data_IF_512755298741
#
_entry.id   IF_512755298741
#
_cell.length_a   1.000
_cell.length_b   1.000
_cell.length_c   1.000
_cell.angle_alpha   90.00
_cell.angle_beta   90.00
_cell.angle_gamma   90.00
#
_symmetry.space_group_name_H-M   'P 1'
#
loop_
_entity.id
_entity.type
_entity.pdbx_description
1 polymer ?
#
# COMPACT_ATOMS: atom_id res chain seq x y z
N UNK A 1 -20.06 -6.02 -0.27
CA UNK A 1 -19.21 -4.99 -0.34
C UNK A 1 -17.66 -5.15 0.73
N UNK A 2 -16.91 -5.12 0.33
CA UNK A 2 -15.02 -5.00 0.93
C UNK A 2 -15.53 -4.05 2.27
N UNK A 3 -14.67 -4.44 3.37
CA UNK A 3 -14.49 -3.27 4.23
C UNK A 3 -13.28 -3.89 5.00
N UNK A 4 -12.38 -2.95 4.82
CA UNK A 4 -11.32 -2.99 5.24
C UNK A 4 -10.93 -2.08 6.70
N UNK A 5 -9.77 -3.37 7.32
CA UNK A 5 -8.90 -2.18 8.62
C UNK A 5 -7.29 -1.73 8.09
N UNK A 6 -7.24 -0.59 7.67
CA UNK A 6 -5.86 -0.31 6.83
C UNK A 6 -5.09 0.01 8.16
N UNK A 7 -4.33 -0.86 8.55
CA UNK A 7 -2.97 -1.23 8.97
C UNK A 7 -3.06 -2.53 9.59
N UNK A 8 -1.83 -2.62 10.05
CA UNK A 8 -1.42 -4.10 10.73
C UNK A 8 0.44 -4.01 10.84
N UNK A 9 0.39 -4.93 11.58
CA UNK A 9 2.25 -5.25 12.36
C UNK A 9 3.37 -5.65 10.78
N UNK A 10 4.39 -5.42 11.54
CA UNK A 10 5.37 -5.35 10.28
C UNK A 10 5.74 -7.03 10.09
N UNK A 11 5.87 -6.89 8.78
CA UNK A 11 5.94 -8.61 8.22
C UNK A 11 6.69 -9.10 7.07
N UNK A 12 7.24 -10.40 6.92
CA UNK A 12 8.30 -10.41 5.60
C UNK A 12 7.43 -10.68 4.57
N UNK A 13 7.12 -10.13 3.86
CA UNK A 13 6.16 -10.26 2.40
C UNK A 13 6.26 -11.71 2.29
N UNK A 14 7.27 -12.41 2.17
CA UNK A 14 7.53 -13.76 1.63
C UNK A 14 7.24 -14.56 2.44
N UNK A 15 6.41 -14.47 3.92
CA UNK A 15 6.19 -15.30 4.37
C UNK A 15 4.65 -14.45 4.70
N UNK A 16 4.01 -14.45 3.50
CA UNK A 16 2.58 -14.10 3.93
C UNK A 16 1.47 -14.53 4.41
N UNK A 17 1.50 -15.74 4.17
CA UNK A 17 0.33 -16.77 4.67
C UNK A 17 1.21 -17.38 5.91
N UNK A 18 1.94 -17.15 6.53
CA UNK A 18 2.74 -17.54 8.15
C UNK A 18 1.74 -17.32 9.20
N UNK A 19 0.95 -18.16 9.80
CA UNK A 19 0.11 -17.77 11.22
C UNK A 19 0.64 -16.45 12.00
N UNK A 20 0.21 -15.79 12.22
CA UNK A 20 0.55 -14.83 13.06
C UNK A 20 0.86 -15.26 14.51
N UNK A 21 1.98 -14.70 15.02
CA UNK A 21 1.77 -14.29 16.62
C UNK A 21 1.73 -14.40 17.44
N UNK A 22 0.94 -14.74 18.38
CA UNK A 22 0.22 -14.74 19.54
C UNK A 22 0.02 -13.14 19.84
N UNK A 23 0.68 -12.20 19.77
CA UNK A 23 0.52 -11.02 19.97
C UNK A 23 0.13 -10.15 18.67
N UNK A 24 0.56 -10.58 17.29
CA UNK A 24 -0.19 -10.44 15.99
C UNK A 24 -1.37 -10.87 15.90
N UNK A 25 -2.13 -11.86 16.16
CA UNK A 25 -3.30 -12.27 16.55
C UNK A 25 -4.17 -11.71 17.19
N UNK A 26 -3.70 -11.19 18.54
CA UNK A 26 -4.56 -10.08 19.64
C UNK A 26 -4.72 -8.71 18.86
N UNK A 27 -3.93 -8.53 18.12
CA UNK A 27 -3.87 -7.10 17.43
C UNK A 27 -4.71 -7.20 16.60
N UNK A 28 -5.22 -8.34 15.74
CA UNK A 28 -5.94 -8.68 14.42
C UNK A 28 -7.06 -8.70 14.88
N UNK A 29 -7.64 -9.33 16.08
CA UNK A 29 -8.78 -9.92 16.58
C UNK A 29 -9.07 -8.68 17.35
N UNK A 30 -8.56 -7.61 17.93
CA UNK A 30 -9.14 -5.76 18.49
C UNK A 30 -9.54 -5.50 17.06
N UNK A 31 -8.35 -5.47 16.12
CA UNK A 31 -9.20 -4.72 14.82
C UNK A 31 -10.16 -5.29 14.37
N UNK A 32 -10.36 -6.25 14.54
CA UNK A 32 -11.67 -7.31 13.64
C UNK A 32 -12.75 -6.61 14.96
N UNK A 33 -13.38 -6.66 16.09
CA UNK A 33 -14.13 -5.87 17.04
C UNK A 33 -14.26 -4.63 16.50
N UNK A 34 -13.14 -3.67 16.02
CA UNK A 34 -13.11 -2.35 16.02
C UNK A 34 -14.08 -2.45 14.67
N UNK A 35 -13.95 -2.69 13.49
CA UNK A 35 -14.44 -3.35 12.34
C UNK A 35 -16.00 -3.61 12.85
N UNK A 36 -16.26 -4.54 13.61
CA UNK A 36 -17.59 -5.21 13.88
C UNK A 36 -18.33 -4.23 14.42
N UNK A 37 -17.68 -3.39 15.74
CA UNK A 37 -18.49 -1.69 15.99
C UNK A 37 -19.08 -1.02 15.17
N UNK A 38 -17.80 -0.43 14.04
CA UNK A 38 -18.00 0.53 13.03
C UNK A 38 -19.22 -0.33 12.65
N UNK A 39 -19.35 -1.59 12.00
CA UNK A 39 -20.32 -1.63 10.80
C UNK A 39 -21.50 -1.57 11.87
N UNK A 40 -21.80 -1.68 13.08
CA UNK A 40 -23.16 -2.02 13.56
C UNK A 40 -23.30 -0.51 13.81
N UNK A 41 -22.52 0.55 14.09
CA UNK A 41 -22.95 1.65 14.34
C UNK A 41 -23.21 2.79 12.87
N UNK A 42 -22.44 2.17 11.69
CA UNK A 42 -22.59 2.84 10.59
C UNK A 42 -23.74 2.62 9.48
N UNK A 43 -23.73 0.89 9.73
CA UNK A 43 -24.39 0.43 8.57
C UNK A 43 -25.59 -0.78 9.39
N UNK A 44 -26.45 0.08 9.71
CA UNK A 44 -27.22 -0.82 11.10
C UNK A 44 -28.04 -1.81 10.02
N UNK A 45 -27.99 -2.12 8.18
CA UNK A 45 -29.07 -2.70 7.94
C UNK A 45 -28.06 -3.66 7.09
N UNK A 46 -26.36 -3.95 8.02
CA UNK A 46 -25.53 -5.12 7.20
C UNK A 46 -25.19 -5.68 8.31
N UNK A 47 -25.48 -7.46 8.20
CA UNK A 47 -24.60 -7.74 9.00
C UNK A 47 -23.57 -8.22 9.27
N UNK A 48 -22.63 -7.82 10.10
CA UNK A 48 -21.35 -7.89 10.30
C UNK A 48 -20.35 -9.24 10.36
N UNK A 49 -20.94 -10.24 9.46
CA UNK A 49 -20.84 -11.50 9.24
C UNK A 49 -20.25 -11.33 7.85
N UNK A 50 -19.10 -11.91 7.49
CA UNK A 50 -17.84 -11.90 6.53
C UNK A 50 -18.37 -13.19 5.66
N UNK A 51 -18.74 -12.71 4.04
CA UNK A 51 -18.52 -14.31 3.46
C UNK A 51 -17.59 -14.58 3.30
N UNK A 52 -16.12 -13.67 3.34
CA UNK A 52 -14.75 -13.80 2.64
C UNK A 52 -13.99 -12.91 4.01
N UNK A 53 -12.97 -13.67 4.82
CA UNK A 53 -11.73 -12.54 4.86
C UNK A 53 -10.49 -13.37 4.68
N UNK A 54 -9.60 -12.01 4.22
CA UNK A 54 -8.41 -12.05 3.69
C UNK A 54 -7.29 -10.91 4.50
N UNK A 55 -6.34 -11.52 4.24
CA UNK A 55 -4.82 -11.02 4.65
C UNK A 55 -4.58 -9.93 3.40
N UNK A 56 -3.99 -8.85 3.62
CA UNK A 56 -3.43 -7.97 2.62
C UNK A 56 -1.94 -7.47 3.30
N UNK A 57 -1.02 -7.16 2.09
CA UNK A 57 0.22 -6.73 2.45
C UNK A 57 0.57 -5.07 1.89
N UNK A 58 1.32 -4.34 2.82
CA UNK A 58 1.48 -2.90 1.68
C UNK A 58 2.88 -2.74 2.25
N UNK A 59 3.48 -2.25 1.16
CA UNK A 59 4.90 -1.64 1.03
C UNK A 59 4.93 -0.14 1.08
N UNK A 60 5.05 0.54 2.46
CA UNK A 60 4.76 1.36 3.13
C UNK A 60 6.27 2.43 2.83
N UNK A 61 6.13 3.33 2.54
CA UNK A 61 7.26 4.06 2.74
C UNK A 61 6.87 5.47 3.78
N UNK A 62 8.36 6.00 4.00
CA UNK A 62 7.91 6.78 5.59
C UNK A 62 7.09 7.74 5.12
N UNK A 63 7.25 8.83 4.06
CA UNK A 63 5.85 10.06 3.67
C UNK A 63 4.63 9.22 3.52
N UNK A 64 4.57 8.10 3.54
CA UNK A 64 3.40 7.12 2.58
C UNK A 64 3.28 7.23 1.47
N UNK A 65 4.12 8.11 0.01
CA UNK A 65 3.81 8.23 -0.94
C UNK A 65 4.18 7.44 -1.71
N UNK A 66 4.11 7.36 -3.08
CA UNK A 66 4.81 6.61 -4.14
C UNK A 66 5.73 6.63 -4.58
N UNK A 67 6.60 5.73 -5.13
CA UNK A 67 8.22 5.87 -5.76
C UNK A 67 8.06 5.66 -7.31
N UNK A 68 8.19 6.58 -7.44
CA UNK A 68 8.15 6.44 -9.86
C UNK A 68 9.36 7.16 -10.36
N UNK A 69 10.35 6.65 -10.44
CA UNK A 69 12.02 7.17 -10.21
C UNK A 69 12.44 6.28 -11.56
N UNK A 70 13.76 6.41 -12.23
CA UNK A 70 14.56 5.46 -12.40
C UNK A 70 15.71 4.82 -11.41
N UNK A 71 16.03 4.05 -11.83
CA UNK A 71 17.14 3.56 -10.71
C UNK A 71 18.42 4.49 -10.68
N UNK A 72 19.28 4.99 -9.79
CA UNK A 72 20.29 6.21 -9.97
C UNK A 72 21.46 5.66 -10.70
N UNK A 73 22.03 4.32 -10.35
CA UNK A 73 23.12 4.03 -11.22
C UNK A 73 22.61 3.43 -12.58
N UNK A 74 21.29 2.66 -12.89
CA UNK A 74 21.06 2.28 -14.39
C UNK A 74 19.74 2.76 -15.00
N UNK A 75 19.66 3.17 -15.73
CA UNK A 75 19.19 4.11 -16.36
C UNK A 75 17.76 3.37 -16.94
N UNK A 76 18.30 2.05 -17.33
CA UNK A 76 17.12 1.06 -18.24
C UNK A 76 16.26 0.57 -17.17
N UNK A 77 16.54 1.10 -15.71
CA UNK A 77 15.85 0.30 -15.04
C UNK A 77 14.75 1.61 -14.08
N UNK A 78 13.35 0.84 -14.30
CA UNK A 78 12.16 1.80 -13.89
C UNK A 78 11.29 1.21 -12.75
N UNK A 79 11.56 2.18 -11.71
CA UNK A 79 11.06 1.86 -10.12
C UNK A 79 10.05 2.30 -10.06
N UNK A 80 8.82 1.69 -9.60
CA UNK A 80 7.34 1.89 -9.38
C UNK A 80 7.21 1.01 -8.08
N UNK A 81 7.26 1.63 -7.08
CA UNK A 81 6.90 1.10 -5.47
C UNK A 81 6.67 1.87 -4.70
N UNK A 82 6.48 1.27 -3.19
CA UNK A 82 6.01 2.41 -2.09
C UNK A 82 4.71 2.55 -1.78
N UNK A 83 3.64 1.72 -2.62
CA UNK A 83 2.35 2.20 -2.66
C UNK A 83 1.37 2.66 -1.45
N UNK A 84 1.89 2.40 -0.27
CA UNK A 84 1.35 2.55 0.72
C UNK A 84 0.04 2.42 0.87
N UNK A 85 -0.56 1.34 0.18
CA UNK A 85 -1.93 1.20 0.82
C UNK A 85 -3.26 1.88 -0.14
N UNK A 86 -2.38 2.45 -1.34
CA UNK A 86 -3.56 3.18 -1.64
C UNK A 86 -3.27 3.44 -3.33
N UNK A 87 -2.36 2.77 -3.51
CA UNK A 87 -1.80 3.21 -5.16
C UNK A 87 -3.19 2.00 -6.11
N UNK A 88 -3.34 1.19 -5.94
CA UNK A 88 -4.46 0.40 -6.61
C UNK A 88 -5.42 1.83 -7.30
N UNK A 89 -5.83 2.63 -7.08
CA UNK A 89 -7.07 3.22 -7.38
C UNK A 89 -6.23 4.16 -8.16
N UNK A 90 -4.86 4.18 -8.34
CA UNK A 90 -3.95 5.19 -8.74
C UNK A 90 -3.29 4.46 -10.34
N UNK A 91 -3.48 2.98 -10.51
CA UNK A 91 -2.30 1.94 -11.00
C UNK A 91 -2.79 2.43 -12.45
N UNK A 92 -4.05 2.47 -13.39
CA UNK A 92 -4.00 3.01 -14.06
C UNK A 92 -2.97 4.12 -14.90
N UNK A 93 -3.37 5.21 -14.29
CA UNK A 93 -2.49 6.33 -14.66
C UNK A 93 -0.88 6.43 -14.57
N UNK A 94 -0.69 5.70 -13.17
CA UNK A 94 0.67 5.16 -12.61
C UNK A 94 1.76 4.10 -13.89
N UNK A 95 0.46 3.35 -14.07
CA UNK A 95 1.52 2.27 -15.34
C UNK A 95 1.27 2.74 -16.65
N UNK A 96 0.81 4.03 -17.03
CA UNK A 96 0.53 4.83 -18.29
C UNK A 96 2.00 5.34 -17.65
N UNK A 97 2.43 6.33 -16.95
CA UNK A 97 3.59 7.25 -16.78
C UNK A 97 4.65 6.19 -16.43
N UNK A 98 5.11 5.25 -16.21
CA UNK A 98 5.95 4.02 -16.04
C UNK A 98 6.54 3.45 -17.51
N UNK A 99 5.22 3.02 -17.94
CA UNK A 99 5.21 3.03 -19.62
C UNK A 99 5.94 4.00 -20.24
N UNK A 100 5.83 4.75 -20.32
CA UNK A 100 6.39 6.47 -20.88
C UNK A 100 7.74 6.69 -20.41
N UNK A 101 7.59 6.30 -19.38
CA UNK A 101 9.80 6.57 -18.79
C UNK A 101 10.40 5.26 -19.19
N UNK A 102 9.67 3.81 -19.38
CA UNK A 102 10.09 2.88 -20.29
C UNK A 102 10.68 3.14 -21.72
N UNK A 103 9.98 3.56 -22.44
CA UNK A 103 9.97 3.82 -24.09
C UNK A 103 10.78 5.22 -24.32
N UNK A 104 10.92 6.11 -23.40
CA UNK A 104 11.21 7.01 -23.24
C UNK A 104 11.02 8.07 -23.61
N UNK A 105 9.62 8.12 -23.76
CA UNK A 105 8.19 9.60 -24.10
C UNK A 105 8.37 10.34 -22.63
N UNK A 106 8.07 11.92 -23.06
CA UNK A 106 8.07 12.86 -21.97
C UNK A 106 6.88 12.35 -20.93
N UNK A 107 6.89 12.57 -19.51
CA UNK A 107 5.50 12.18 -18.54
C UNK A 107 4.60 13.24 -18.90
N UNK A 108 3.25 13.17 -18.76
CA UNK A 108 2.53 14.30 -18.12
C UNK A 108 2.44 14.87 -16.92
N UNK A 109 3.29 14.67 -16.31
CA UNK A 109 3.16 14.65 -14.63
C UNK A 109 4.97 15.36 -14.34
N UNK A 110 5.03 16.09 -13.62
CA UNK A 110 6.02 16.36 -13.03
C UNK A 110 6.34 15.41 -11.93
N UNK A 111 6.96 14.30 -11.53
CA UNK A 111 7.49 13.57 -10.69
C UNK A 111 8.24 13.80 -9.23
N UNK A 112 8.69 14.64 -9.22
CA UNK A 112 9.78 15.05 -8.21
C UNK A 112 9.45 14.74 -6.94
N UNK A 113 8.13 15.12 -6.74
CA UNK A 113 7.55 14.33 -5.21
C UNK A 113 7.74 13.20 -4.80
N UNK A 114 7.67 12.35 -6.06
CA UNK A 114 8.28 10.79 -6.36
C UNK A 114 9.29 9.99 -6.39
N UNK A 115 10.38 11.24 -6.45
CA UNK A 115 11.51 11.05 -6.68
C UNK A 115 11.98 9.78 -5.53
N UNK A 116 13.02 8.90 -5.80
CA UNK A 116 13.89 8.26 -5.08
C UNK A 116 14.66 9.00 -3.96
N UNK A 117 14.98 9.88 -4.50
CA UNK A 117 15.91 10.94 -3.89
C UNK A 117 15.58 11.89 -2.94
N UNK A 118 14.43 11.70 -2.87
CA UNK A 118 13.46 12.86 -1.88
C UNK A 118 13.92 12.31 -0.87
N UNK A 119 14.13 11.05 -0.04
CA UNK A 119 14.84 10.68 0.96
C UNK A 119 16.24 10.60 1.46
N UNK A 120 17.10 11.23 0.20
CA UNK A 120 18.42 11.53 0.76
C UNK A 120 18.44 12.96 1.39
N UNK A 121 17.88 13.00 1.94
CA UNK A 121 18.12 14.78 2.74
C UNK A 121 17.81 14.08 3.61
N UNK A 122 19.23 13.77 5.05
CA UNK A 122 18.87 13.81 6.45
C UNK A 122 18.14 14.95 7.11
N UNK A 123 17.19 14.22 7.06
CA UNK A 123 16.09 15.09 8.60
C UNK A 123 14.55 13.88 8.63
N UNK A 124 15.01 12.36 9.00
CA UNK A 124 13.79 12.07 10.19
C UNK A 124 14.65 11.56 11.14
#
# INVERSE_FOLDING_TARGET
>A
MKICYHSGTEIDPDQRDKKLSNKDQTTADTQWQTLVTAIKEYYPYIEPVPSVTESCIYSVTPDQDYILDRHPVYSNIIIGAGFSGHGFKCSPEIGRILGDMAIGNPTAYALGSFSLSRFNSSNL
#
